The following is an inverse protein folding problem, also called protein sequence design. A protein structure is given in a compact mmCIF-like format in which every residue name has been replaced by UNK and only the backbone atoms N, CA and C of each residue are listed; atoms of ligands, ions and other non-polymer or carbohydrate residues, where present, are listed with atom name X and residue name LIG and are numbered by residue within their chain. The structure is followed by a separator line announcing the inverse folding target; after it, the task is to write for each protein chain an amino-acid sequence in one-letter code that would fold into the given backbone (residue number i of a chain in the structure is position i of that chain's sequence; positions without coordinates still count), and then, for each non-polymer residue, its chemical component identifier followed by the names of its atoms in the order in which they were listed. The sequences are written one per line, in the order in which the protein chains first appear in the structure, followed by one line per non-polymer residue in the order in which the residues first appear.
data_IF_081605693693
#
_entry.id   IF_081605693693
#
_cell.length_a   1.000
_cell.length_b   1.000
_cell.length_c   1.000
_cell.angle_alpha   90.00
_cell.angle_beta   90.00
_cell.angle_gamma   90.00
#
_symmetry.space_group_name_H-M   'P 1'
#
loop_
_entity.id
_entity.type
_entity.pdbx_description
1 polymer ?
#
# COMPACT_ATOMS: atom_id res chain seq x y z
N UNK A 1 7.01 -3.59 19.57
CA UNK A 1 6.34 -2.56 18.65
C UNK A 1 6.73 -2.11 17.45
N UNK A 2 6.48 -1.79 16.23
CA UNK A 2 7.06 -1.24 15.35
C UNK A 2 6.87 0.78 15.48
N UNK A 3 7.78 1.28 15.67
CA UNK A 3 7.42 2.91 15.76
C UNK A 3 7.18 3.20 14.27
N UNK A 4 7.00 3.01 13.69
CA UNK A 4 5.75 3.50 12.45
C UNK A 4 4.26 4.09 12.73
N UNK A 5 4.32 5.56 12.22
CA UNK A 5 3.50 6.11 12.41
C UNK A 5 2.50 5.26 11.78
N UNK A 6 2.31 4.64 10.24
CA UNK A 6 1.41 3.86 9.58
C UNK A 6 0.90 3.07 10.28
N UNK A 7 1.63 1.84 11.15
CA UNK A 7 0.97 1.31 11.67
C UNK A 7 -0.07 1.07 13.56
N UNK A 8 0.40 2.55 13.75
CA UNK A 8 -0.64 2.98 15.01
C UNK A 8 -1.97 3.25 14.02
N UNK A 9 -2.20 3.67 12.77
CA UNK A 9 -3.36 4.13 12.12
C UNK A 9 -4.18 2.83 11.64
N UNK A 10 -3.34 1.71 11.59
CA UNK A 10 -4.28 0.32 10.61
C UNK A 10 -5.47 0.35 11.96
N UNK A 11 -7.08 0.29 11.52
CA UNK A 11 -7.75 -0.33 12.48
C UNK A 11 -8.08 -1.52 11.73
N UNK A 12 -8.37 -2.23 13.22
CA UNK A 12 -9.06 -3.85 12.89
C UNK A 12 -10.49 -3.46 12.82
N UNK A 13 -11.21 -4.10 11.68
CA UNK A 13 -12.82 -4.17 11.59
C UNK A 13 -12.92 -5.47 12.04
N UNK A 14 -13.45 -6.31 12.92
CA UNK A 14 -14.36 -7.85 12.81
C UNK A 14 -15.27 -7.86 11.86
N UNK A 15 -15.33 -8.98 11.33
CA UNK A 15 -16.49 -9.11 10.59
C UNK A 15 -16.94 -8.35 9.73
N UNK A 16 -16.33 -8.14 8.85
CA UNK A 16 -16.37 -7.18 7.59
C UNK A 16 -15.36 -7.78 6.32
N UNK A 17 -15.86 -8.41 5.15
CA UNK A 17 -16.91 -7.90 4.94
C UNK A 17 -18.06 -9.35 5.31
N UNK A 18 -17.88 -10.00 6.10
CA UNK A 18 -18.38 -11.08 6.63
C UNK A 18 -18.16 -11.83 7.16
N UNK A 19 -18.42 -12.35 8.11
CA UNK A 19 -18.49 -12.87 9.68
C UNK A 19 -16.95 -14.02 9.64
N UNK A 20 -16.21 -13.99 10.49
CA UNK A 20 -14.62 -14.26 10.49
C UNK A 20 -13.60 -13.79 9.70
N UNK A 21 -13.70 -12.76 9.34
CA UNK A 21 -12.86 -11.77 9.06
C UNK A 21 -12.81 -10.39 9.53
N UNK A 22 -11.36 -10.42 10.20
CA UNK A 22 -10.47 -9.48 10.63
C UNK A 22 -10.06 -8.72 9.18
N UNK A 23 -11.05 -7.53 9.08
CA UNK A 23 -10.30 -6.63 8.12
C UNK A 23 -9.33 -5.23 8.65
N UNK A 24 -8.33 -5.30 7.86
CA UNK A 24 -7.44 -4.02 8.09
C UNK A 24 -7.95 -3.27 7.24
N UNK A 25 -7.97 -1.78 8.02
CA UNK A 25 -8.68 -0.81 7.34
C UNK A 25 -7.51 0.25 7.66
N UNK A 26 -6.84 0.29 6.43
CA UNK A 26 -5.74 1.71 6.00
C UNK A 26 -6.37 2.73 5.41
N UNK A 27 -7.87 2.94 6.01
CA UNK A 27 -7.73 4.46 5.35
C UNK A 27 -7.60 5.66 6.37
N UNK A 28 -6.85 5.49 7.27
CA UNK A 28 -6.09 6.29 8.24
C UNK A 28 -5.31 6.48 8.04
N UNK A 29 -4.23 5.37 7.46
CA UNK A 29 -3.11 5.97 6.92
C UNK A 29 -3.13 6.19 5.51
N UNK A 30 -4.51 6.37 4.50
CA UNK A 30 -4.33 6.74 3.30
C UNK A 30 -4.83 8.67 3.78
N UNK A 31 -5.19 8.76 4.14
CA UNK A 31 -5.58 10.00 5.10
C UNK A 31 -4.66 11.07 5.60
N UNK A 32 -3.66 10.10 5.92
CA UNK A 32 -2.39 10.64 6.63
C UNK A 32 -1.05 11.16 6.00
N UNK A 33 -0.87 12.41 5.15
CA UNK A 33 0.45 12.31 4.62
C UNK A 33 1.64 12.17 5.02
N UNK A 34 1.88 12.27 6.58
CA UNK A 34 2.95 11.86 6.65
C UNK A 34 3.36 10.46 7.00
N UNK A 35 1.77 9.40 7.46
CA UNK A 35 2.17 7.91 7.44
C UNK A 35 2.20 7.93 5.85
N UNK A 36 1.22 8.00 4.74
CA UNK A 36 1.20 7.65 3.47
C UNK A 36 2.92 7.72 2.90
N UNK A 37 3.27 8.82 3.59
CA UNK A 37 4.69 9.03 2.71
C UNK A 37 5.75 8.00 3.56
N UNK A 38 5.86 7.29 4.30
CA UNK A 38 6.59 6.63 5.18
C UNK A 38 6.41 5.28 5.00
N UNK A 39 5.01 4.95 4.43
CA UNK A 39 4.84 3.61 3.73
C UNK A 39 5.61 3.48 2.33
N UNK A 40 5.60 4.68 1.35
CA UNK A 40 6.15 4.56 0.46
C UNK A 40 7.62 4.47 0.55
N UNK A 41 8.07 5.42 1.15
CA UNK A 41 9.52 5.28 1.40
C UNK A 41 9.93 4.34 1.74
N UNK A 42 9.45 3.51 3.12
CA UNK A 42 9.94 2.23 3.22
C UNK A 42 10.00 1.08 1.90
N UNK A 43 8.81 1.43 0.97
CA UNK A 43 8.74 0.05 -0.14
C UNK A 43 9.92 0.25 -1.21
N UNK A 44 10.18 1.74 -1.25
CA UNK A 44 10.88 2.18 -2.23
C UNK A 44 12.39 2.07 -1.93
N UNK A 45 12.83 2.20 -0.26
CA UNK A 45 14.40 2.01 0.18
C UNK A 45 14.28 0.38 0.19
N UNK A 46 13.44 -0.46 0.31
CA UNK A 46 13.35 -1.93 0.05
C UNK A 46 13.73 -2.62 -1.50
N UNK A 47 12.77 -1.68 -2.47
CA UNK A 47 12.45 -1.61 -3.91
C UNK A 47 13.49 -1.42 -4.75
N UNK A 48 14.36 -0.04 -4.09
CA UNK A 48 15.36 0.31 -5.08
C UNK A 48 16.41 -0.39 -5.73
N UNK A 49 17.56 -0.85 -4.81
CA UNK A 49 18.12 -2.08 -5.22
C UNK A 49 17.97 -2.90 -5.90
N UNK A 50 17.13 -3.59 -5.96
CA UNK A 50 16.37 -4.65 -6.84
C UNK A 50 16.27 -4.02 -8.32
N UNK A 51 16.26 -2.85 -8.86
CA UNK A 51 16.01 -2.04 -9.99
C UNK A 51 14.92 -2.64 -11.27
N UNK A 52 13.94 -2.75 -10.58
CA UNK A 52 12.48 -2.87 -10.92
C UNK A 52 12.29 -2.53 -12.40
N UNK A 53 11.79 -3.01 -13.43
CA UNK A 53 11.47 -2.33 -14.60
C UNK A 53 9.93 -1.41 -14.87
N UNK A 54 9.45 -2.30 -13.61
CA UNK A 54 8.29 -1.60 -13.62
C UNK A 54 7.17 -2.20 -11.99
N UNK A 55 6.37 -1.55 -11.58
CA UNK A 55 5.48 -1.82 -10.54
C UNK A 55 4.06 -2.36 -10.83
N UNK A 56 3.57 -3.74 -10.59
CA UNK A 56 2.47 -4.13 -10.93
C UNK A 56 1.39 -3.63 -9.30
N UNK A 57 0.73 -3.09 -9.71
CA UNK A 57 -0.39 -2.98 -8.61
C UNK A 57 -1.77 -3.89 -9.11
N UNK A 58 -2.29 -4.30 -8.00
CA UNK A 58 -3.41 -5.96 -8.00
C UNK A 58 -4.35 -5.05 -7.25
N UNK A 59 -5.43 -4.89 -8.39
CA UNK A 59 -6.74 -4.25 -8.01
C UNK A 59 -7.02 -2.80 -7.59
N UNK A 60 -7.96 -2.34 -7.33
CA UNK A 60 -7.94 -1.24 -7.03
C UNK A 60 -7.35 -0.63 -5.66
N UNK A 61 -7.10 -1.69 -4.48
CA UNK A 61 -6.26 -1.56 -3.48
C UNK A 61 -4.79 -1.37 -3.67
N UNK A 62 -4.57 -2.24 -4.68
CA UNK A 62 -2.89 -2.35 -4.93
C UNK A 62 -1.99 -0.52 -5.46
N UNK A 63 -3.48 -0.63 -6.29
CA UNK A 63 -3.07 1.15 -7.12
C UNK A 63 -2.80 2.26 -6.37
N UNK A 64 -3.69 2.06 -5.08
CA UNK A 64 -2.95 3.62 -4.00
C UNK A 64 -1.64 3.58 -3.66
N UNK A 65 -1.15 2.14 -3.71
CA UNK A 65 0.05 2.39 -2.84
C UNK A 65 1.10 1.95 -4.20
N UNK A 66 0.57 1.62 -5.37
CA UNK A 66 1.70 0.48 -6.16
C UNK A 66 2.05 1.94 -7.47
N UNK A 67 1.27 2.88 -7.87
CA UNK A 67 0.84 4.18 -8.43
C UNK A 67 2.44 4.66 -8.01
N UNK A 68 2.06 5.14 -6.49
CA UNK A 68 3.28 6.41 -5.67
C UNK A 68 4.67 5.47 -5.85
N UNK A 69 4.37 4.23 -5.33
CA UNK A 69 5.80 3.78 -5.39
C UNK A 69 6.70 3.39 -7.03
N UNK A 70 5.70 3.77 -8.04
CA UNK A 70 6.48 3.69 -9.52
C UNK A 70 6.84 4.83 -9.38
N UNK A 71 6.43 5.93 -9.58
CA UNK A 71 6.27 7.27 -9.42
C UNK A 71 8.21 7.45 -8.68
N UNK A 72 7.76 7.08 -7.59
CA UNK A 72 9.25 7.24 -6.63
C UNK A 72 10.27 6.76 -7.31
N UNK A 73 10.28 5.51 -7.71
CA UNK A 73 11.17 4.68 -8.82
C UNK A 73 11.41 4.75 -9.68
N UNK A 74 10.78 5.73 -10.65
CA UNK A 74 10.94 6.32 -12.38
C UNK A 74 10.70 5.38 -13.16
N UNK A 75 9.83 4.26 -12.71
CA UNK A 75 9.55 3.30 -13.50
C UNK A 75 7.93 3.43 -14.21
N UNK A 76 7.66 2.02 -14.98
CA UNK A 76 6.23 2.43 -15.27
C UNK A 76 5.23 2.01 -14.55
N UNK A 77 3.99 1.74 -14.27
CA UNK A 77 3.32 1.15 -13.76
C UNK A 77 2.13 0.58 -14.23
N UNK A 78 1.73 -0.57 -14.06
CA UNK A 78 1.22 -1.64 -14.66
C UNK A 78 -0.39 -2.72 -13.43
N UNK A 79 -1.44 -1.84 -14.25
CA UNK A 79 -2.78 -2.56 -13.47
C UNK A 79 -2.81 -3.48 -13.63
N UNK A 80 -3.37 -4.67 -12.36
CA UNK A 80 -4.06 -5.78 -12.93
C UNK A 80 -4.92 -6.23 -12.13
N UNK A 81 -5.83 -6.24 -13.11
CA UNK A 81 -7.65 -6.80 -12.31
C UNK A 81 -8.24 -8.06 -12.65
N UNK A 82 -8.73 -8.44 -12.12
CA UNK A 82 -9.57 -9.80 -12.17
C UNK A 82 -10.65 -9.72 -13.45
N UNK A 83 -10.69 -10.70 -13.88
CA UNK A 83 -11.35 -10.59 -15.23
C UNK A 83 -13.13 -10.39 -14.54
N UNK A 84 -14.13 -9.26 -14.70
CA UNK A 84 -14.97 -8.78 -14.24
C UNK A 84 -16.07 -10.17 -13.72
#
# INVERSE_FOLDING_TARGET
MSDLLAERLIRDVPDFPKPGILFKDITPVLASYPAMREVIDRIVEYARPMKPDVVVGIESRGFVLGMPVAMALEVGFVPVRKLG
#
